data_IF_258457166102
#
_entry.id   IF_258457166102
#
_cell.length_a   1.000
_cell.length_b   1.000
_cell.length_c   1.000
_cell.angle_alpha   90.00
_cell.angle_beta   90.00
_cell.angle_gamma   90.00
#
_symmetry.space_group_name_H-M   'P 1'
#
loop_
_entity.id
_entity.type
_entity.pdbx_description
1 polymer ?
#
# COMPACT_ATOMS: atom_id res chain seq x y z
N UNK A 1 -23.45 6.81 -19.00
CA UNK A 1 -23.91 7.06 -17.55
C UNK A 1 -22.63 8.46 -17.32
N UNK A 2 -23.46 9.09 -16.84
CA UNK A 2 -22.33 10.33 -16.33
C UNK A 2 -22.00 10.05 -14.82
N UNK A 3 -20.50 9.86 -14.54
CA UNK A 3 -20.14 9.67 -13.39
C UNK A 3 -19.02 11.24 -12.91
N UNK A 4 -19.41 11.33 -11.74
CA UNK A 4 -18.98 12.68 -10.52
C UNK A 4 -16.73 12.57 -10.77
N UNK A 5 -16.51 12.22 -12.02
CA UNK A 5 -14.66 12.02 -12.25
C UNK A 5 -14.58 13.31 -13.35
N UNK A 6 -13.80 13.94 -12.71
CA UNK A 6 -13.03 15.09 -14.01
C UNK A 6 -12.02 14.43 -14.92
N UNK A 7 -11.28 13.67 -14.05
CA UNK A 7 -10.30 13.15 -15.33
C UNK A 7 -10.25 11.48 -14.43
N UNK A 8 -10.70 10.84 -15.48
CA UNK A 8 -10.46 9.37 -15.45
C UNK A 8 -9.07 8.80 -15.06
N UNK A 9 -7.43 9.54 -15.43
CA UNK A 9 -6.76 8.76 -15.18
C UNK A 9 -6.37 9.48 -14.11
N UNK A 10 -7.03 10.35 -13.64
CA UNK A 10 -6.46 10.79 -12.01
C UNK A 10 -7.03 10.46 -10.96
N UNK A 11 -8.14 9.89 -11.10
CA UNK A 11 -9.27 8.70 -10.06
C UNK A 11 -8.58 8.40 -9.22
N UNK A 12 -7.66 7.73 -9.33
CA UNK A 12 -7.24 6.64 -8.19
C UNK A 12 -6.25 7.84 -7.25
N UNK A 13 -5.48 8.78 -7.62
CA UNK A 13 -5.03 9.89 -7.08
C UNK A 13 -5.78 11.03 -6.29
N UNK A 14 -6.96 11.12 -7.15
CA UNK A 14 -7.96 11.93 -6.50
C UNK A 14 -8.69 11.46 -5.06
N UNK A 15 -8.86 10.06 -5.32
CA UNK A 15 -9.56 9.53 -4.39
C UNK A 15 -8.82 9.54 -2.84
N UNK A 16 -7.24 9.05 -3.04
CA UNK A 16 -6.54 9.21 -2.13
C UNK A 16 -6.08 10.10 -1.88
N UNK A 17 -6.01 11.62 -2.31
CA UNK A 17 -5.70 13.00 -1.64
C UNK A 17 -7.34 13.03 -1.12
N UNK A 18 -8.52 12.94 -1.39
CA UNK A 18 -9.76 13.05 -0.60
C UNK A 18 -9.79 12.35 1.11
N UNK A 19 -8.98 11.04 0.65
CA UNK A 19 -9.08 9.84 1.84
C UNK A 19 -8.13 11.10 2.67
N UNK A 20 -7.27 11.76 2.99
CA UNK A 20 -5.83 12.11 2.95
C UNK A 20 -7.02 13.57 3.86
N UNK A 21 -7.26 13.93 3.34
CA UNK A 21 -7.62 15.27 3.42
C UNK A 21 -8.81 14.94 4.47
N UNK A 22 -9.75 14.54 4.30
CA UNK A 22 -10.56 13.70 5.62
C UNK A 22 -10.30 13.00 6.43
N UNK A 23 -8.84 13.37 6.37
CA UNK A 23 -8.52 12.06 7.67
C UNK A 23 -8.02 12.89 9.02
N UNK A 24 -8.25 14.41 9.13
CA UNK A 24 -8.11 15.11 9.70
C UNK A 24 -6.51 15.34 10.67
N UNK A 25 -5.41 14.89 9.32
CA UNK A 25 -3.96 14.72 9.70
C UNK A 25 -3.44 13.85 10.21
N UNK A 26 -4.18 12.76 10.18
CA UNK A 26 -3.98 11.38 10.78
C UNK A 26 -2.91 10.40 9.55
N UNK A 27 -3.66 10.96 8.76
CA UNK A 27 -3.31 10.24 7.00
C UNK A 27 -2.05 11.22 6.45
N UNK A 28 -1.25 10.33 5.42
CA UNK A 28 -0.21 11.49 4.98
C UNK A 28 0.21 10.52 3.09
N UNK A 29 0.05 11.34 2.28
CA UNK A 29 1.15 10.73 1.42
C UNK A 29 2.52 10.64 0.90
N UNK A 30 3.24 9.90 0.50
CA UNK A 30 4.27 10.07 -0.19
C UNK A 30 4.69 11.00 -1.56
N UNK A 31 5.13 11.98 -1.35
CA UNK A 31 5.59 13.54 -2.09
C UNK A 31 6.59 13.14 -3.38
N UNK A 32 6.18 13.68 -4.35
CA UNK A 32 7.31 14.49 -5.32
C UNK A 32 7.53 12.50 -6.07
N UNK A 33 6.72 11.95 -5.89
CA UNK A 33 6.21 10.44 -7.35
C UNK A 33 4.95 10.31 -7.32
N UNK A 34 4.69 11.38 -8.58
CA UNK A 34 2.85 10.76 -8.92
C UNK A 34 2.59 9.59 -9.07
N UNK A 35 3.53 8.66 -9.61
CA UNK A 35 3.08 6.90 -10.21
C UNK A 35 3.35 6.30 -8.89
N UNK A 36 3.76 6.65 -7.73
CA UNK A 36 3.49 6.24 -6.52
C UNK A 36 2.61 6.73 -5.39
N UNK A 37 1.80 5.69 -5.29
CA UNK A 37 0.44 5.96 -4.62
C UNK A 37 0.30 5.57 -3.14
N UNK A 38 0.81 5.68 -2.41
CA UNK A 38 1.29 5.39 -1.30
C UNK A 38 0.64 6.29 0.19
N UNK A 39 -0.48 5.77 0.90
CA UNK A 39 -0.68 6.20 1.98
C UNK A 39 -0.20 5.89 3.31
N UNK A 40 0.00 6.42 4.03
CA UNK A 40 0.87 5.88 5.24
C UNK A 40 -0.15 7.01 6.39
N UNK A 41 0.38 6.48 7.69
CA UNK A 41 -0.03 7.29 8.75
C UNK A 41 0.90 8.46 9.34
N UNK A 42 0.75 9.57 9.52
CA UNK A 42 1.12 10.86 9.71
C UNK A 42 2.18 10.48 10.38
N UNK A 43 2.24 10.16 11.90
CA UNK A 43 2.91 9.81 12.89
C UNK A 43 3.08 8.03 12.78
N UNK A 44 4.43 7.48 12.61
CA UNK A 44 4.71 6.63 12.75
C UNK A 44 5.01 5.56 14.08
N UNK A 45 4.75 4.95 14.20
CA UNK A 45 5.12 4.33 15.62
C UNK A 45 6.36 3.51 15.91
N UNK A 46 7.60 4.44 16.68
CA UNK A 46 8.79 4.56 17.24
C UNK A 46 8.77 2.59 17.50
N UNK A 47 9.56 1.63 17.02
CA UNK A 47 10.24 0.71 17.92
C UNK A 47 9.00 -0.91 17.57
N UNK A 48 8.13 -0.63 16.55
CA UNK A 48 6.99 -0.89 15.93
C UNK A 48 7.65 -1.74 15.03
N UNK A 49 7.09 -2.78 14.69
CA UNK A 49 6.99 -3.54 13.18
C UNK A 49 5.66 -3.22 12.09
N UNK A 50 6.26 -2.27 11.13
CA UNK A 50 5.45 -1.85 10.49
C UNK A 50 4.60 -2.74 9.17
N UNK A 51 3.11 -2.38 9.29
CA UNK A 51 2.12 -3.15 8.62
C UNK A 51 2.07 -2.48 7.40
N UNK A 52 2.23 -3.03 6.05
CA UNK A 52 2.06 -2.55 5.20
C UNK A 52 1.03 -3.63 4.36
N UNK A 53 0.10 -3.31 3.50
CA UNK A 53 -0.78 -4.18 2.70
C UNK A 53 -0.67 -3.14 1.31
N UNK A 54 -1.06 -3.66 0.09
CA UNK A 54 -2.08 -2.92 -0.76
C UNK A 54 -2.16 -3.68 -1.87
N UNK A 55 -2.02 -3.67 -3.51
CA UNK A 55 -3.08 -4.01 -4.61
C UNK A 55 -3.40 -3.18 -5.47
N UNK A 56 -4.21 -3.19 -6.43
CA UNK A 56 -4.96 -2.43 -7.29
C UNK A 56 -6.01 -1.92 -6.22
N UNK A 57 -6.82 -0.74 -6.88
CA UNK A 57 -7.12 0.62 -6.38
C UNK A 57 -8.53 -0.28 -7.13
N UNK A 58 -10.27 0.16 -6.41
CA UNK A 58 -11.57 -0.68 -7.17
C UNK A 58 -11.90 -1.47 -5.75
N UNK A 59 -10.82 -1.87 -4.91
CA UNK A 59 -11.62 -3.00 -3.77
C UNK A 59 -11.47 -1.86 -2.73
N UNK A 60 -12.42 -0.84 -2.74
CA UNK A 60 -12.00 0.62 -1.38
C UNK A 60 -13.25 -0.75 -1.01
N UNK A 61 -13.06 0.06 0.90
CA UNK A 61 -11.72 0.51 1.83
C UNK A 61 -10.28 -0.50 1.33
N UNK A 62 -10.49 -1.32 0.81
CA UNK A 62 -9.10 -1.91 0.77
C UNK A 62 -8.11 -1.36 -0.28
N UNK A 63 -7.17 -0.34 -0.15
CA UNK A 63 -6.16 -0.83 1.43
C UNK A 63 -5.93 -0.07 2.29
N UNK A 64 -5.96 1.41 1.42
CA UNK A 64 -5.93 2.97 2.27
C UNK A 64 -6.58 3.37 3.36
N UNK A 65 -8.00 2.57 3.13
CA UNK A 65 -8.54 3.14 3.90
C UNK A 65 -8.19 1.75 5.60
N UNK A 66 -8.07 1.11 5.49
CA UNK A 66 -7.25 0.40 6.98
C UNK A 66 -5.85 0.70 7.06
N UNK A 67 -5.43 2.17 6.28
CA UNK A 67 -4.61 2.81 7.40
C UNK A 67 -4.58 3.45 8.65
N UNK A 68 -4.25 3.50 10.07
CA UNK A 68 -4.54 3.76 10.82
C UNK A 68 -4.04 3.31 12.50
N UNK A 69 -4.11 3.71 13.34
CA UNK A 69 -3.85 2.83 14.46
C UNK A 69 -4.22 1.69 14.98
N UNK A 70 -3.24 0.37 15.32
CA UNK A 70 -3.90 -1.19 15.13
C UNK A 70 -4.17 -1.67 14.17
N UNK A 71 -3.94 -1.25 13.23
CA UNK A 71 -4.11 -1.44 11.54
C UNK A 71 -3.17 -1.03 11.12
N UNK A 72 -3.26 -0.79 9.70
CA UNK A 72 -1.86 -0.62 8.25
C UNK A 72 -0.92 0.36 9.12
N UNK A 73 0.25 0.26 8.90
CA UNK A 73 1.12 1.67 8.86
C UNK A 73 0.78 2.27 7.53
N UNK A 74 1.06 1.65 6.45
CA UNK A 74 1.05 2.17 5.17
C UNK A 74 0.21 1.19 3.65
N UNK A 75 -0.21 1.54 3.38
CA UNK A 75 -0.87 1.14 1.54
C UNK A 75 -0.70 1.87 0.88
N UNK A 76 -0.33 0.62 -0.53
CA UNK A 76 0.24 0.84 -1.32
C UNK A 76 -1.07 0.83 -2.48
N UNK A 77 -1.43 1.43 -3.24
CA UNK A 77 -2.32 1.64 -4.50
C UNK A 77 -2.07 1.50 -5.85
N UNK A 78 -2.25 0.44 -6.38
CA UNK A 78 -1.36 0.47 -8.36
C UNK A 78 -2.88 1.13 -8.74
N UNK A 79 -3.44 1.09 -10.19
CA UNK A 79 -3.82 2.10 -11.01
C UNK A 79 -5.22 0.46 -10.67
N UNK A 80 -6.03 0.96 -11.28
CA UNK A 80 -7.65 0.40 -10.92
C UNK A 80 -7.86 -1.18 -11.42
N UNK A 81 -8.10 -2.51 -10.56
CA UNK A 81 -7.52 -3.32 -10.28
C UNK A 81 -6.20 -3.85 -10.78
N UNK A 82 -5.25 -3.33 -10.80
CA UNK A 82 -3.84 -3.62 -11.36
C UNK A 82 -2.84 -3.33 -9.96
N UNK A 83 -1.83 -4.22 -9.98
CA UNK A 83 -0.66 -4.09 -9.21
C UNK A 83 -0.33 -2.91 -9.39
N UNK A 84 0.28 -2.30 -7.66
CA UNK A 84 1.25 -1.06 -7.39
C UNK A 84 2.48 -1.95 -7.86
N UNK A 85 3.65 -0.53 -8.71
CA UNK A 85 4.90 -1.39 -9.39
C UNK A 85 5.62 -1.74 -8.10
N UNK A 86 6.87 -2.58 -8.41
CA UNK A 86 7.88 -2.46 -7.38
C UNK A 86 8.37 -2.03 -6.87
N UNK A 87 8.37 -0.52 -6.93
CA UNK A 87 9.26 0.84 -6.82
C UNK A 87 7.96 1.15 -6.04
N UNK A 88 7.03 1.53 -5.96
CA UNK A 88 5.76 1.97 -4.99
C UNK A 88 5.59 1.13 -3.82
N UNK A 89 5.77 -0.48 -3.70
CA UNK A 89 6.53 -1.24 -2.47
C UNK A 89 7.65 -0.93 -2.10
N UNK A 90 8.45 -0.91 -2.72
CA UNK A 90 9.45 -0.27 -1.57
C UNK A 90 9.59 0.94 -1.32
N UNK A 91 9.41 1.94 -2.07
CA UNK A 91 9.12 3.27 -1.10
C UNK A 91 7.87 3.32 -0.36
N UNK A 92 7.47 2.67 0.29
CA UNK A 92 6.84 2.45 1.14
C UNK A 92 7.27 1.60 2.29
N UNK A 93 7.98 0.71 2.13
CA UNK A 93 8.82 0.04 2.93
C UNK A 93 9.72 0.64 3.60
N UNK A 94 10.23 1.66 2.92
CA UNK A 94 11.23 2.68 2.85
C UNK A 94 11.13 3.73 3.96
N UNK A 95 9.57 4.40 3.76
CA UNK A 95 9.02 5.04 4.21
C UNK A 95 8.47 5.17 5.28
N UNK A 96 8.48 4.01 6.26
CA UNK A 96 7.62 3.43 7.36
C UNK A 96 8.44 2.56 8.27
N UNK A 97 9.94 2.25 7.71
CA UNK A 97 10.54 1.27 8.65
C UNK A 97 11.37 2.10 9.40
N UNK A 98 10.79 1.62 11.06
CA UNK A 98 11.59 2.66 12.06
C UNK A 98 12.98 1.68 12.85
N UNK A 99 13.22 0.39 12.07
CA UNK A 99 14.34 -0.14 12.44
C UNK A 99 14.21 -1.68 12.64
N UNK A 100 12.60 -1.44 13.22
CA UNK A 100 12.12 -2.92 14.13
C UNK A 100 11.26 -4.01 12.44
N UNK A 101 11.77 -3.31 11.55
CA UNK A 101 10.89 -4.00 10.23
C UNK A 101 9.68 -4.11 9.86
N UNK A 102 9.64 -4.95 8.83
CA UNK A 102 7.84 -4.80 8.26
C UNK A 102 7.53 -5.76 7.87
N UNK A 103 6.26 -6.07 7.92
CA UNK A 103 5.64 -7.35 7.27
C UNK A 103 4.69 -6.30 6.14
N UNK A 104 4.77 -7.47 5.26
CA UNK A 104 4.02 -6.80 4.28
C UNK A 104 2.62 -8.63 4.49
N UNK A 105 1.58 -7.93 3.88
CA UNK A 105 0.49 -8.84 4.08
C UNK A 105 -0.46 -8.46 2.87
N UNK A 106 0.08 -9.61 1.93
CA UNK A 106 -0.11 -9.99 -0.11
C UNK A 106 -1.40 -10.20 -0.21
N UNK A 107 -2.17 -9.99 -0.90
CA UNK A 107 -3.31 -10.59 -1.47
C UNK A 107 -2.52 -11.89 -2.16
N UNK A 108 -3.45 -12.81 -2.54
CA UNK A 108 -3.04 -14.34 -3.69
C UNK A 108 -2.98 -13.75 -4.92
N UNK A 109 -2.91 -12.69 -5.62
CA UNK A 109 -2.68 -12.10 -6.95
C UNK A 109 -1.15 -12.80 -7.45
N UNK A 110 -1.20 -13.25 -8.64
CA UNK A 110 0.62 -13.22 -9.05
C UNK A 110 1.11 -12.05 -9.23
N UNK A 111 0.40 -10.77 -9.82
CA UNK A 111 0.94 -9.41 -9.69
C UNK A 111 1.32 -9.18 -8.20
N UNK A 112 0.13 -9.01 -7.45
CA UNK A 112 0.99 -8.37 -6.11
C UNK A 112 1.92 -9.40 -5.45
N UNK A 113 1.90 -10.56 -5.77
CA UNK A 113 3.04 -11.30 -5.35
C UNK A 113 4.33 -11.48 -5.80
N UNK A 114 4.59 -11.49 -7.15
CA UNK A 114 5.74 -10.47 -7.60
C UNK A 114 6.60 -9.76 -7.46
N UNK A 115 5.32 -8.32 -7.84
CA UNK A 115 5.49 -7.18 -7.10
C UNK A 115 6.19 -7.03 -5.69
N UNK A 116 4.80 -7.57 -4.35
CA UNK A 116 5.91 -7.37 -3.50
C UNK A 116 6.97 -8.20 -2.71
N UNK A 117 6.81 -9.19 -3.52
CA UNK A 117 7.92 -10.15 -3.24
C UNK A 117 9.34 -9.68 -3.76
N UNK A 118 9.61 -8.96 -5.12
CA UNK A 118 10.84 -8.37 -5.21
C UNK A 118 10.87 -7.41 -4.40
N UNK A 119 10.30 -6.61 -4.49
CA UNK A 119 10.44 -5.50 -3.13
C UNK A 119 10.86 -5.38 -1.87
N UNK A 120 10.51 -6.71 -1.34
CA UNK A 120 11.04 -7.38 -0.04
C UNK A 120 12.39 -7.70 -0.25
N UNK A 121 12.57 -8.54 -1.44
CA UNK A 121 14.05 -8.99 -1.37
C UNK A 121 14.98 -7.94 -1.76
N UNK A 122 15.02 -6.80 -2.90
CA UNK A 122 15.50 -5.32 -2.56
C UNK A 122 15.72 -4.54 -1.13
N UNK A 123 14.28 -4.47 -0.11
CA UNK A 123 14.90 -3.96 0.21
C UNK A 123 15.87 -4.80 1.75
N UNK A 124 15.67 -6.15 1.46
CA UNK A 124 16.48 -7.01 2.76
C UNK A 124 18.00 -7.06 2.13
N UNK A 125 18.25 -6.87 0.47
CA UNK A 125 19.54 -6.45 0.21
C UNK A 125 20.23 -5.29 0.65
N UNK A 126 18.81 -3.99 1.23
CA UNK A 126 19.64 -2.88 2.04
C UNK A 126 19.83 -2.84 3.69
N UNK A 127 19.55 -4.32 3.98
CA UNK A 127 19.70 -4.55 5.19
C UNK A 127 18.30 -4.17 6.07
N UNK A 128 17.27 -4.14 5.71
CA UNK A 128 15.86 -3.93 5.99
C UNK A 128 15.75 -5.21 6.60
N UNK A 129 15.01 -5.72 7.71
CA UNK A 129 14.33 -6.77 8.00
C UNK A 129 12.59 -6.37 7.26
N UNK A 130 12.00 -7.80 6.40
CA UNK A 130 10.71 -7.65 6.03
C UNK A 130 11.05 -8.93 5.62
N UNK A 131 9.10 -9.15 6.35
CA UNK A 131 8.91 -10.75 6.32
C UNK A 131 7.48 -10.32 5.42
N UNK A 132 7.16 -11.54 4.68
CA UNK A 132 5.97 -11.17 3.51
C UNK A 132 5.01 -12.80 4.00
N UNK A 133 3.65 -12.10 4.12
CA UNK A 133 2.67 -12.98 4.59
C UNK A 133 1.94 -13.37 3.22
N UNK A 134 1.24 -14.20 2.76
CA UNK A 134 0.18 -14.41 1.60
C UNK A 134 -0.80 -14.79 1.98
N UNK A 135 -2.20 -14.02 2.03
CA UNK A 135 -3.18 -14.36 2.51
C UNK A 135 -3.88 -15.35 1.26
N UNK A 136 -3.89 -16.60 1.43
CA UNK A 136 -4.38 -17.13 0.32
C UNK A 136 -5.72 -18.07 0.77
N UNK A 137 -6.74 -17.52 1.66
CA UNK A 137 -7.68 -18.12 2.07
C UNK A 137 -8.85 -17.95 0.74
N UNK A 138 -8.57 -17.41 -0.44
CA UNK A 138 -9.67 -17.28 -1.40
C UNK A 138 -10.09 -18.80 -1.97
N UNK A 139 -11.56 -19.20 -1.88
CA UNK A 139 -12.03 -19.87 -1.67
C UNK A 139 -12.80 -19.88 -3.39
N UNK A 140 -13.08 -18.53 -3.96
CA UNK A 140 -13.30 -18.40 -5.42
C UNK A 140 -12.01 -19.63 -6.45
N UNK A 141 -11.17 -19.41 -6.04
CA UNK A 141 -9.90 -20.27 -6.32
C UNK A 141 -9.05 -21.28 -6.53
N UNK A 142 -10.58 -22.00 -6.03
CA UNK A 142 -9.87 -23.81 -5.72
C UNK A 142 -10.24 -24.36 -6.99
N UNK A 143 -9.32 -24.24 -7.88
CA UNK A 143 -9.40 -25.15 -8.93
C UNK A 143 -9.15 -26.76 -8.59
#
# INVERSE_FOLDING_TARGET
MAHFVNDPSAVVASSLDALVRSSGGLLTRLDGYPDIKVVRRAQLPADRVALISGGGAGHEPAHAGFVGAGLLTAAVSGEIFASPSVEAVLAAIMSVDSGAGCLLVVKNYTGDRLNFGLAAERARGTGRQVEVVIVSDDIALKG
#
